data_IF_354867018841
#
_entry.id   IF_354867018841
#
_cell.length_a   1.000
_cell.length_b   1.000
_cell.length_c   1.000
_cell.angle_alpha   90.00
_cell.angle_beta   90.00
_cell.angle_gamma   90.00
#
_symmetry.space_group_name_H-M   'P 1'
#
loop_
_entity.id
_entity.type
_entity.pdbx_description
1 polymer ?
#
# COMPACT_ATOMS: atom_id res chain seq x y z
N UNK A 1 15.00 -6.46 -24.76
CA UNK A 1 13.66 -6.74 -24.03
C UNK A 1 13.74 -5.99 -22.64
N UNK A 2 12.96 -5.15 -22.30
CA UNK A 2 12.57 -4.57 -20.90
C UNK A 2 12.26 -5.42 -19.92
N UNK A 3 13.26 -5.33 -18.78
CA UNK A 3 13.16 -6.42 -17.47
C UNK A 3 11.48 -5.69 -16.99
N UNK A 4 10.93 -6.79 -16.43
CA UNK A 4 9.32 -6.28 -15.93
C UNK A 4 10.11 -5.44 -14.52
N UNK A 5 8.96 -4.63 -14.65
CA UNK A 5 9.14 -3.92 -13.48
C UNK A 5 8.95 -4.47 -11.72
N UNK A 6 9.71 -5.01 -11.03
CA UNK A 6 9.18 -5.69 -9.96
C UNK A 6 8.35 -4.21 -8.59
N UNK A 7 7.74 -4.93 -7.97
CA UNK A 7 6.93 -4.31 -6.81
C UNK A 7 8.28 -3.74 -6.47
N UNK A 8 9.13 -4.10 -5.61
CA UNK A 8 10.09 -3.25 -4.82
C UNK A 8 10.70 -1.90 -5.38
N UNK A 9 11.02 -2.26 -7.03
CA UNK A 9 11.38 -1.44 -7.69
C UNK A 9 10.91 0.18 -8.67
N UNK A 10 9.13 -0.43 -8.02
CA UNK A 10 8.59 0.48 -8.28
C UNK A 10 8.42 1.33 -7.08
N UNK A 11 8.28 0.67 -6.09
CA UNK A 11 8.16 1.34 -4.61
C UNK A 11 9.32 2.84 -4.58
N UNK A 12 10.73 2.02 -4.73
CA UNK A 12 11.85 2.97 -4.62
C UNK A 12 11.89 4.05 -5.41
N UNK A 13 10.77 3.66 -7.20
CA UNK A 13 11.25 4.73 -7.97
C UNK A 13 10.22 5.70 -7.41
N UNK A 14 8.95 5.42 -6.93
CA UNK A 14 8.10 6.84 -6.80
C UNK A 14 8.94 7.24 -5.23
N UNK A 15 9.17 6.48 -4.02
CA UNK A 15 9.73 7.64 -3.12
C UNK A 15 11.30 8.49 -3.83
N UNK A 16 11.87 7.99 -5.17
CA UNK A 16 12.83 8.55 -5.65
C UNK A 16 12.36 10.12 -6.20
N UNK A 17 11.11 9.69 -6.69
CA UNK A 17 10.14 10.90 -7.26
C UNK A 17 9.64 11.72 -6.42
N UNK A 18 9.84 11.68 -4.97
CA UNK A 18 9.53 12.75 -4.03
C UNK A 18 8.26 12.13 -3.28
N UNK A 19 7.98 11.15 -3.89
CA UNK A 19 6.41 10.64 -2.86
C UNK A 19 6.45 9.95 -1.28
N UNK A 20 6.16 10.95 -0.15
CA UNK A 20 6.35 10.99 0.77
C UNK A 20 5.38 9.86 1.27
N UNK A 21 5.39 9.35 2.48
CA UNK A 21 4.11 8.43 3.08
C UNK A 21 3.12 9.67 3.87
N UNK A 22 2.04 9.92 3.17
CA UNK A 22 0.80 10.68 3.81
C UNK A 22 0.58 11.55 2.68
N UNK A 23 1.46 11.65 1.81
CA UNK A 23 1.06 12.40 0.76
C UNK A 23 -0.51 11.62 0.01
N UNK A 24 -1.19 12.75 -0.57
CA UNK A 24 -2.31 12.67 -1.35
C UNK A 24 -2.07 12.63 -3.21
N UNK A 25 -1.91 11.66 -3.45
CA UNK A 25 -1.49 11.71 -5.21
C UNK A 25 -2.56 11.89 -5.71
N UNK A 26 -3.00 12.26 -6.33
CA UNK A 26 -3.67 12.40 -7.83
C UNK A 26 -2.89 11.93 -9.27
N UNK A 27 -3.10 10.09 -9.63
CA UNK A 27 -2.66 9.60 -10.70
C UNK A 27 -3.48 9.82 -12.38
N UNK A 28 -2.73 10.64 -13.19
CA UNK A 28 -3.24 10.15 -14.35
C UNK A 28 -2.10 9.49 -15.05
N UNK A 29 -2.41 7.83 -15.28
CA UNK A 29 -1.34 6.99 -16.02
C UNK A 29 -2.23 6.21 -17.02
N UNK A 30 -1.56 5.83 -18.09
CA UNK A 30 -2.10 4.74 -18.78
C UNK A 30 -0.88 3.26 -18.60
N UNK A 31 -1.69 2.18 -18.19
CA UNK A 31 -1.02 1.40 -17.97
C UNK A 31 -0.28 0.48 -18.65
N UNK A 32 -0.30 1.11 -20.87
CA UNK A 32 0.69 0.72 -21.30
C UNK A 32 1.63 1.60 -21.72
N UNK A 33 1.78 2.86 -21.19
CA UNK A 33 2.67 3.28 -21.03
C UNK A 33 3.81 2.76 -19.85
N UNK A 34 3.53 2.52 -18.80
CA UNK A 34 4.62 1.92 -17.74
C UNK A 34 5.75 1.14 -18.45
N UNK A 35 5.17 0.35 -19.39
CA UNK A 35 5.63 -0.93 -19.87
C UNK A 35 5.28 -2.32 -19.29
N UNK A 36 6.29 -3.57 -19.04
CA UNK A 36 5.98 -4.47 -18.39
C UNK A 36 6.23 -4.58 -17.12
N UNK A 37 5.20 -5.38 -16.19
CA UNK A 37 4.81 -4.97 -15.00
C UNK A 37 4.96 -6.08 -14.38
N UNK A 38 5.89 -6.73 -13.55
CA UNK A 38 5.20 -8.17 -12.75
C UNK A 38 3.86 -8.11 -11.97
N UNK A 39 2.69 -9.72 -12.43
CA UNK A 39 1.53 -9.23 -12.16
C UNK A 39 0.32 -8.30 -12.68
N UNK A 40 1.18 -7.43 -13.30
CA UNK A 40 0.08 -6.66 -14.48
C UNK A 40 0.00 -5.43 -13.15
N UNK A 41 -1.11 -4.38 -13.23
CA UNK A 41 -1.59 -3.15 -12.87
C UNK A 41 -1.46 -3.52 -11.69
N UNK A 42 -2.37 -4.81 -10.86
CA UNK A 42 -1.95 -4.60 -9.23
C UNK A 42 -0.59 -4.46 -8.63
N UNK A 43 0.37 -4.73 -9.21
CA UNK A 43 1.57 -4.68 -8.48
C UNK A 43 2.14 -3.06 -8.56
N UNK A 44 0.97 -2.66 -9.48
CA UNK A 44 1.37 -0.77 -9.74
C UNK A 44 1.04 0.03 -8.58
N UNK A 45 -0.53 -0.20 -8.08
CA UNK A 45 -1.26 -0.10 -6.89
C UNK A 45 -0.65 -0.38 -5.68
N UNK A 46 -0.17 -1.60 -5.75
CA UNK A 46 0.27 -2.23 -4.57
C UNK A 46 1.84 -1.38 -3.93
N UNK A 47 2.39 -0.72 -5.08
CA UNK A 47 3.52 -0.47 -4.95
C UNK A 47 3.23 1.37 -4.67
N UNK A 48 2.11 1.81 -5.26
CA UNK A 48 2.18 2.97 -4.77
C UNK A 48 1.07 3.19 -3.39
N UNK A 49 0.13 2.20 -3.22
CA UNK A 49 -0.17 1.95 -1.83
C UNK A 49 1.01 1.86 -1.36
N UNK A 50 1.82 1.50 -1.17
CA UNK A 50 2.97 1.32 -0.22
C UNK A 50 3.90 2.60 0.01
N UNK A 51 3.95 3.24 -1.37
CA UNK A 51 4.63 4.49 -0.89
C UNK A 51 3.60 5.71 -0.16
N UNK A 52 2.84 5.57 -0.43
CA UNK A 52 2.02 6.52 0.13
C UNK A 52 1.86 6.37 1.66
N UNK A 53 1.69 5.05 1.67
CA UNK A 53 1.07 4.76 3.25
C UNK A 53 1.45 5.48 4.25
N UNK A 54 0.68 6.29 4.83
CA UNK A 54 1.42 6.90 6.37
C UNK A 54 1.14 5.94 7.09
N UNK A 55 1.88 4.81 7.23
CA UNK A 55 1.62 4.07 8.95
C UNK A 55 0.26 3.78 9.03
N UNK A 56 -0.48 3.34 7.73
CA UNK A 56 -1.50 2.05 8.30
C UNK A 56 -1.15 0.71 8.96
N UNK A 57 0.08 1.31 10.30
CA UNK A 57 -0.16 0.09 11.27
C UNK A 57 -1.53 -0.74 11.29
N UNK A 58 -2.11 -1.81 10.92
CA UNK A 58 -2.97 -2.75 11.00
C UNK A 58 -3.88 -2.31 11.92
N UNK A 59 -5.31 -1.40 11.34
CA UNK A 59 -6.58 -1.36 11.68
C UNK A 59 -7.63 -2.46 11.02
N UNK A 60 -7.02 -3.45 10.75
CA UNK A 60 -7.44 -4.92 10.28
C UNK A 60 -8.30 -5.89 11.28
N UNK A 61 -9.42 -5.22 11.76
CA UNK A 61 -10.26 -6.06 12.88
C UNK A 61 -9.62 -6.53 13.75
N UNK A 62 -9.09 -5.13 14.92
CA UNK A 62 -9.24 -5.92 16.44
C UNK A 62 -10.73 -5.73 17.03
N UNK A 63 -11.77 -5.98 16.58
CA UNK A 63 -13.04 -6.05 17.63
C UNK A 63 -12.65 -6.72 19.02
N UNK A 64 -12.35 -5.78 20.14
CA UNK A 64 -12.39 -6.23 21.41
C UNK A 64 -14.00 -7.01 21.64
N UNK A 65 -14.59 -7.78 21.05
CA UNK A 65 -15.96 -8.49 21.59
C UNK A 65 -14.79 -9.80 21.96
N UNK A 66 -15.02 -9.71 23.52
CA UNK A 66 -14.44 -10.75 24.37
C UNK A 66 -14.04 -11.01 26.06
N UNK A 67 -14.44 -9.41 26.22
CA UNK A 67 -14.30 -9.37 27.53
C UNK A 67 -15.34 -9.41 28.73
N UNK A 68 -15.81 -10.11 28.87
CA UNK A 68 -17.19 -9.93 29.66
C UNK A 68 -16.28 -9.72 30.96
N UNK A 69 -16.54 -8.74 31.45
CA UNK A 69 -16.44 -8.28 33.13
C UNK A 69 -17.64 -8.95 33.82
N UNK A 70 -17.44 -10.11 34.26
CA UNK A 70 -18.15 -10.60 34.94
C UNK A 70 -17.49 -10.44 36.44
N UNK A 71 -18.11 -9.00 36.78
CA UNK A 71 -17.63 -8.30 37.87
C UNK A 71 -18.75 -9.22 39.14
N UNK A 72 -18.70 -9.95 39.56
CA UNK A 72 -19.19 -10.91 40.21
C UNK A 72 -18.94 -10.07 41.97
N UNK A 73 -20.20 -9.08 42.23
CA UNK A 73 -19.92 -7.91 43.45
C UNK A 73 -21.11 -9.24 44.13
N UNK A 74 -20.72 -9.99 45.33
CA UNK A 74 -21.24 -10.39 46.63
C UNK A 74 -21.24 -12.11 46.15
#
# INVERSE_FOLDING_TARGET
>A
MRTPYTREKLIQDFLNLGIAHGDTLFIHSSFKSLGPVEDGAGTVIAALEAAVAAFYRVWKNASPRGMSTKRRLR
#
